data_IF_453008503085
#
_entry.id   IF_453008503085
#
_cell.length_a   1.000
_cell.length_b   1.000
_cell.length_c   1.000
_cell.angle_alpha   90.00
_cell.angle_beta   90.00
_cell.angle_gamma   90.00
#
_symmetry.space_group_name_H-M   'P 1'
#
loop_
_entity.id
_entity.type
_entity.pdbx_description
1 polymer ?
#
# COMPACT_ATOMS: atom_id res chain seq x y z
N UNK A 1 11.05 9.43 -10.54
CA UNK A 1 9.89 9.41 -9.57
C UNK A 1 8.66 8.35 -9.88
N UNK A 2 8.19 7.62 -9.13
CA UNK A 2 7.24 7.01 -9.43
C UNK A 2 5.83 7.35 -9.78
N UNK A 3 5.01 7.28 -10.81
CA UNK A 3 4.02 8.33 -11.06
C UNK A 3 2.70 7.81 -10.13
N UNK A 4 2.82 6.38 -9.96
CA UNK A 4 1.73 5.62 -9.51
C UNK A 4 1.87 4.16 -8.92
N UNK A 5 1.90 3.70 -8.12
CA UNK A 5 2.12 2.65 -7.27
C UNK A 5 0.35 2.03 -7.45
N UNK A 6 0.93 0.63 -6.76
CA UNK A 6 -0.71 0.13 -6.06
C UNK A 6 -0.22 -2.07 -5.65
N UNK A 7 -1.53 -2.16 -5.36
CA UNK A 7 -1.03 -3.23 -4.37
C UNK A 7 -2.50 -4.07 -4.55
N UNK A 8 -2.02 -5.47 -4.08
CA UNK A 8 -3.22 -6.31 -3.73
C UNK A 8 -3.64 -6.49 -2.42
N UNK A 9 -5.22 -6.78 -2.21
CA UNK A 9 -5.29 -7.15 -0.39
C UNK A 9 -4.98 -8.58 -0.16
N UNK A 10 -4.91 -9.23 -0.88
CA UNK A 10 -4.36 -10.71 -1.48
C UNK A 10 -3.52 -11.04 -1.94
N UNK A 11 -2.70 -12.39 -2.32
CA UNK A 11 -1.83 -12.86 -3.20
C UNK A 11 -2.16 -13.75 -4.24
N UNK A 12 -3.56 -14.30 -3.97
CA UNK A 12 -4.25 -15.52 -4.58
C UNK A 12 -5.65 -15.47 -4.47
N UNK A 13 -7.07 -15.54 -5.16
CA UNK A 13 -7.99 -15.96 -5.30
C UNK A 13 -8.66 -17.49 -5.75
N UNK A 14 -9.58 -17.81 -5.34
CA UNK A 14 -10.45 -18.73 -6.17
C UNK A 14 -11.33 -18.17 -6.98
N UNK A 15 -12.08 -19.20 -7.91
CA UNK A 15 -13.32 -18.52 -9.01
C UNK A 15 -14.63 -17.98 -8.12
N UNK A 16 -14.93 -16.76 -8.20
CA UNK A 16 -15.54 -16.22 -7.27
C UNK A 16 -15.60 -15.41 -6.09
N UNK A 17 -14.40 -15.47 -5.55
CA UNK A 17 -13.31 -14.64 -4.79
C UNK A 17 -13.51 -13.46 -5.42
N UNK A 18 -13.27 -12.15 -4.83
CA UNK A 18 -13.32 -10.63 -4.75
C UNK A 18 -11.61 -10.88 -4.41
N UNK A 19 -10.77 -10.33 -4.96
CA UNK A 19 -9.93 -9.26 -4.60
C UNK A 19 -10.10 -7.62 -5.10
N UNK A 20 -9.16 -7.07 -4.02
CA UNK A 20 -9.22 -5.82 -4.15
C UNK A 20 -8.00 -4.99 -4.65
N UNK A 21 -7.34 -4.14 -5.11
CA UNK A 21 -6.80 -3.54 -5.54
C UNK A 21 -6.55 -1.85 -5.63
N UNK A 22 -5.48 -1.79 -4.20
CA UNK A 22 -5.46 -0.13 -4.13
C UNK A 22 -4.46 0.47 -4.44
N UNK A 23 -4.74 2.12 -5.44
CA UNK A 23 -3.78 2.39 -5.99
C UNK A 23 -3.52 3.83 -5.96
N UNK A 24 -2.12 3.99 -5.96
CA UNK A 24 -1.81 5.56 -5.21
C UNK A 24 -1.24 6.39 -6.77
N UNK A 25 -1.59 7.29 -6.74
CA UNK A 25 -1.74 8.13 -7.76
C UNK A 25 -0.84 9.75 -7.65
N UNK A 26 0.44 9.81 -7.88
CA UNK A 26 0.70 11.62 -7.88
C UNK A 26 0.50 12.10 -8.77
N UNK A 27 -0.11 12.19 -9.59
CA UNK A 27 0.01 13.13 -11.38
C UNK A 27 -1.51 14.31 -10.58
N UNK A 28 -1.22 15.55 -11.19
CA UNK A 28 -1.65 16.11 -10.98
C UNK A 28 -3.11 16.36 -12.02
N UNK A 29 -3.41 15.87 -12.53
CA UNK A 29 -4.89 15.44 -13.27
C UNK A 29 -4.79 13.52 -13.04
N UNK A 30 -4.63 12.74 -11.91
CA UNK A 30 -4.88 11.82 -11.78
C UNK A 30 -6.10 11.05 -12.44
N UNK A 31 -5.92 10.02 -13.59
CA UNK A 31 -6.61 9.22 -13.98
C UNK A 31 -5.35 7.85 -14.36
N UNK A 32 -6.19 6.79 -13.95
CA UNK A 32 -5.20 5.74 -15.13
C UNK A 32 -6.64 4.70 -15.28
N UNK A 33 -5.23 3.24 -16.15
CA UNK A 33 -5.75 2.77 -17.02
C UNK A 33 -5.93 1.39 -16.36
N UNK A 34 -6.58 0.38 -15.83
CA UNK A 34 -6.07 -0.74 -15.65
C UNK A 34 -6.89 -1.79 -16.76
N UNK A 35 -6.13 -3.30 -16.78
CA UNK A 35 -6.70 -4.48 -17.25
C UNK A 35 -6.09 -5.58 -16.81
N UNK A 36 -6.53 -6.93 -16.54
CA UNK A 36 -6.07 -7.92 -15.95
C UNK A 36 -5.16 -8.29 -17.25
N UNK A 37 -3.99 -9.31 -17.21
CA UNK A 37 -3.03 -9.79 -17.84
C UNK A 37 -2.80 -10.64 -17.43
N UNK A 38 -2.48 -11.67 -18.27
CA UNK A 38 -1.74 -13.58 -17.97
C UNK A 38 -0.73 -13.29 -18.60
N UNK A 39 0.21 -13.07 -17.10
CA UNK A 39 2.21 -13.13 -17.60
C UNK A 39 2.31 -14.42 -18.14
N UNK A 40 3.01 -14.79 -19.07
CA UNK A 40 3.70 -15.55 -19.80
C UNK A 40 5.12 -15.54 -19.57
N UNK A 41 5.83 -14.41 -19.49
CA UNK A 41 7.77 -14.37 -19.72
C UNK A 41 7.89 -12.58 -18.92
N UNK A 42 8.58 -12.99 -17.91
CA UNK A 42 8.57 -11.12 -17.52
C UNK A 42 10.30 -11.03 -17.42
N UNK A 43 10.78 -11.65 -18.29
CA UNK A 43 12.59 -11.30 -18.42
C UNK A 43 12.89 -10.80 -19.65
N UNK A 44 13.14 -9.87 -19.73
CA UNK A 44 13.18 -8.45 -21.12
C UNK A 44 14.52 -8.81 -21.63
N UNK A 45 15.54 -9.85 -21.03
CA UNK A 45 16.82 -9.90 -21.66
C UNK A 45 16.44 -9.99 -23.36
N UNK A 46 17.35 -9.25 -24.34
CA UNK A 46 17.54 -9.64 -25.79
C UNK A 46 18.05 -10.40 -26.30
N UNK A 47 18.41 -11.35 -25.78
CA UNK A 47 19.14 -12.63 -25.74
C UNK A 47 17.99 -14.21 -26.02
N UNK A 48 16.82 -13.61 -25.69
CA UNK A 48 15.54 -14.61 -25.27
C UNK A 48 14.54 -13.95 -25.58
N UNK A 49 13.31 -14.58 -25.91
CA UNK A 49 12.20 -13.91 -26.27
C UNK A 49 11.37 -12.82 -26.19
N UNK A 50 11.53 -12.14 -24.94
CA UNK A 50 11.71 -11.23 -24.61
C UNK A 50 10.38 -11.33 -23.46
N UNK A 51 10.01 -9.91 -22.72
CA UNK A 51 8.66 -9.79 -22.07
C UNK A 51 7.65 -10.39 -22.99
N UNK A 52 6.73 -11.07 -22.26
CA UNK A 52 5.14 -11.50 -22.80
C UNK A 52 3.99 -11.73 -21.69
N UNK A 53 3.15 -10.91 -22.18
CA UNK A 53 1.95 -10.73 -21.13
C UNK A 53 0.16 -11.37 -22.46
N UNK A 54 -0.53 -11.76 -22.19
CA UNK A 54 -2.06 -11.32 -22.38
C UNK A 54 -2.68 -10.77 -22.32
N UNK A 55 -3.88 -10.14 -23.32
CA UNK A 55 -4.68 -9.09 -22.07
C UNK A 55 -5.50 -9.96 -22.02
N UNK A 56 -6.55 -10.34 -20.71
CA UNK A 56 -7.50 -11.22 -20.72
C UNK A 56 -9.03 -10.13 -20.03
N UNK A 57 -9.80 -10.71 -21.30
CA UNK A 57 -10.83 -9.51 -21.38
C UNK A 57 -11.55 -10.04 -19.90
N UNK A 58 -12.10 -8.45 -19.04
CA UNK A 58 -12.45 -8.63 -18.21
C UNK A 58 -13.36 -7.46 -17.71
N UNK A 59 -14.38 -7.29 -16.55
CA UNK A 59 -15.49 -6.09 -16.96
C UNK A 59 -14.28 -5.20 -16.42
N UNK A 60 -13.48 -5.78 -15.18
CA UNK A 60 -12.84 -4.16 -14.70
C UNK A 60 -11.56 -3.53 -15.52
N UNK A 61 -11.53 -3.97 -16.70
CA UNK A 61 -10.54 -3.28 -17.38
C UNK A 61 -11.33 -2.10 -17.81
N UNK A 62 -10.58 -1.06 -17.87
CA UNK A 62 -11.22 0.07 -17.77
C UNK A 62 -10.28 1.66 -17.23
N UNK A 63 -10.96 2.62 -17.44
CA UNK A 63 -10.26 3.75 -16.91
C UNK A 63 -10.81 4.50 -15.62
N UNK A 64 -10.20 4.78 -14.27
CA UNK A 64 -10.06 4.96 -13.07
C UNK A 64 -9.54 6.15 -12.99
N UNK A 65 -10.36 7.59 -11.86
CA UNK A 65 -10.21 8.23 -11.29
C UNK A 65 -8.37 7.58 -10.30
N UNK A 66 -7.46 8.32 -10.61
CA UNK A 66 -6.61 7.99 -9.55
C UNK A 66 -6.82 9.16 -8.61
N UNK A 67 -5.74 8.80 -7.21
CA UNK A 67 -5.92 9.68 -5.80
C UNK A 67 -4.68 9.63 -5.00
N UNK A 68 -4.10 10.23 -4.93
CA UNK A 68 -2.87 9.93 -3.61
C UNK A 68 -3.29 9.54 -2.63
N UNK A 69 -2.80 8.19 -2.33
CA UNK A 69 -2.94 7.63 -0.74
C UNK A 69 -1.63 8.05 0.33
N UNK A 70 -2.57 8.41 1.13
CA UNK A 70 -0.62 8.48 2.59
C UNK A 70 -0.89 7.42 2.48
N UNK A 71 0.58 7.27 3.11
CA UNK A 71 1.07 5.38 4.14
C UNK A 71 1.56 6.35 5.11
N UNK A 72 1.46 5.85 6.38
CA UNK A 72 1.40 6.35 7.70
C UNK A 72 3.06 5.17 7.84
N UNK A 73 4.00 5.09 7.49
CA UNK A 73 4.66 4.15 7.62
C UNK A 73 5.83 4.50 9.04
N UNK A 74 5.79 3.20 10.07
CA UNK A 74 6.37 3.03 11.42
C UNK A 74 5.63 2.07 12.34
N UNK A 75 6.23 0.95 12.79
CA UNK A 75 5.41 0.55 13.42
C UNK A 75 5.20 0.81 14.85
N UNK A 76 3.41 0.98 15.49
CA UNK A 76 3.53 1.87 16.41
C UNK A 76 2.32 0.89 16.96
N UNK A 77 1.61 1.50 18.49
CA UNK A 77 0.48 1.26 18.52
C UNK A 77 -0.64 2.33 18.71
N UNK A 78 -1.85 2.16 18.52
CA UNK A 78 -2.83 3.06 17.97
C UNK A 78 -3.90 2.75 19.35
N UNK A 79 -4.59 3.79 19.97
CA UNK A 79 -5.22 3.47 21.57
C UNK A 79 -6.06 4.43 21.37
N UNK A 80 -7.46 4.09 20.90
CA UNK A 80 -8.93 4.92 20.89
C UNK A 80 -8.64 5.87 21.98
N UNK A 81 -9.27 6.97 22.09
CA UNK A 81 -9.46 8.41 22.88
C UNK A 81 -10.60 7.32 24.30
N UNK A 82 -10.25 7.48 25.15
CA UNK A 82 -10.87 6.84 26.76
C UNK A 82 -10.63 7.85 27.90
N UNK A 83 -11.97 8.01 28.18
CA UNK A 83 -12.13 8.80 29.42
C UNK A 83 -10.56 8.85 30.26
N UNK A 84 -10.51 7.48 30.35
CA UNK A 84 -9.29 6.51 31.50
C UNK A 84 -7.89 7.35 31.14
N UNK A 85 -7.55 8.20 29.94
CA UNK A 85 -6.66 9.06 29.32
C UNK A 85 -6.45 10.23 30.15
N UNK A 86 -7.81 11.02 31.20
CA UNK A 86 -8.17 11.76 31.12
C UNK A 86 -8.26 12.23 32.30
N UNK A 87 -8.11 11.73 33.95
CA UNK A 87 -8.10 11.33 35.28
C UNK A 87 -7.98 12.77 35.21
N UNK A 88 -8.87 13.69 36.50
CA UNK A 88 -8.71 15.14 37.10
C UNK A 88 -7.39 15.14 37.97
N UNK A 89 -7.47 14.12 38.55
CA UNK A 89 -6.19 13.92 39.58
C UNK A 89 -4.39 13.49 39.00
N UNK A 90 -4.42 13.41 37.72
CA UNK A 90 -3.54 13.59 37.14
C UNK A 90 -2.71 11.83 36.73
N UNK A 91 -1.63 11.79 35.59
CA UNK A 91 -1.41 10.13 35.31
C UNK A 91 -0.11 10.28 35.94
N UNK A 92 0.90 8.90 35.64
CA UNK A 92 1.79 8.67 35.97
C UNK A 92 1.87 7.39 34.91
N UNK A 93 2.85 7.21 33.79
CA UNK A 93 3.41 6.55 32.67
C UNK A 93 4.94 6.02 33.27
N UNK A 94 4.89 4.79 33.38
CA UNK A 94 6.12 3.96 33.42
C UNK A 94 5.96 2.72 32.07
N UNK A 95 7.60 3.23 31.31
CA UNK A 95 8.01 2.15 29.91
C UNK A 95 9.11 1.54 30.31
N UNK A 96 9.76 0.22 30.10
CA UNK A 96 10.79 -0.32 29.74
C UNK A 96 11.00 0.21 28.23
N UNK A 97 12.03 0.30 28.04
CA UNK A 97 12.15 1.23 26.82
C UNK A 97 13.63 0.74 26.40
N UNK A 98 14.03 0.10 25.07
CA UNK A 98 15.49 -0.39 24.93
C UNK A 98 15.90 1.05 23.56
N UNK A 99 16.43 1.66 23.36
CA UNK A 99 16.06 2.56 22.38
C UNK A 99 17.65 2.09 21.01
N UNK A 100 17.55 1.84 19.89
CA UNK A 100 18.57 1.43 19.12
C UNK A 100 19.11 1.93 18.29
N UNK A 101 18.49 3.29 18.26
CA UNK A 101 19.07 4.40 17.73
C UNK A 101 18.88 6.08 18.38
N UNK A 102 19.18 6.09 19.61
CA UNK A 102 19.09 7.33 20.69
C UNK A 102 19.58 8.86 20.15
N UNK A 103 20.47 8.85 19.22
CA UNK A 103 21.28 9.88 18.35
C UNK A 103 20.25 10.24 17.38
N UNK A 104 19.06 9.76 17.07
CA UNK A 104 18.36 10.11 15.69
C UNK A 104 17.49 10.98 16.20
N UNK A 105 18.06 12.23 16.42
CA UNK A 105 16.78 13.55 16.34
C UNK A 105 15.60 12.83 17.05
N UNK A 106 14.71 13.58 17.09
CA UNK A 106 13.12 13.29 17.88
C UNK A 106 12.77 11.76 17.36
N UNK A 107 12.00 11.29 18.67
CA UNK A 107 11.43 9.99 18.06
C UNK A 107 9.63 10.20 17.97
N UNK A 108 8.98 10.22 17.11
CA UNK A 108 7.85 10.52 17.18
C UNK A 108 6.98 9.62 16.19
#
# INVERSE_FOLDING_TARGET
MKRIVGYSDKLSVAPGDRIDFMVSCEARDPRYRARIVRLICGDDNSEHPGYRDEAIDTPVTGEYPGRRQVIYAGSYIEVPPSPLFRPDEGITLHAMIWPTLPERGPQT
#
